data_IF_394349281806
#
_entry.id   IF_394349281806
#
_cell.length_a   1.000
_cell.length_b   1.000
_cell.length_c   1.000
_cell.angle_alpha   90.00
_cell.angle_beta   90.00
_cell.angle_gamma   90.00
#
_symmetry.space_group_name_H-M   'P 1'
#
loop_
_entity.id
_entity.type
_entity.pdbx_description
1 polymer ?
#
# COMPACT_ATOMS: atom_id res chain seq x y z
N UNK A 1 9.11 1.78 16.76
CA UNK A 1 8.01 1.67 16.18
C UNK A 1 7.50 1.90 15.44
N UNK A 2 7.73 1.48 13.78
CA UNK A 2 6.66 2.35 13.12
C UNK A 2 5.65 2.00 12.61
N UNK A 3 4.91 0.93 13.08
CA UNK A 3 3.65 0.78 12.63
C UNK A 3 2.58 2.19 13.14
N UNK A 4 1.64 2.23 12.27
CA UNK A 4 0.66 3.21 12.84
C UNK A 4 -0.46 2.96 13.80
N UNK A 5 -0.64 3.59 15.09
CA UNK A 5 -0.91 3.22 16.37
C UNK A 5 -1.65 4.61 16.75
N UNK A 6 -2.84 4.51 17.39
CA UNK A 6 -3.71 5.35 18.34
C UNK A 6 -2.49 5.33 19.16
N UNK A 7 -1.48 7.04 20.02
CA UNK A 7 -1.33 7.52 20.93
C UNK A 7 -1.62 8.16 21.93
N UNK A 8 -2.99 8.77 21.43
CA UNK A 8 -3.89 9.65 22.70
C UNK A 8 -4.98 9.37 22.47
N UNK A 9 -5.95 9.23 23.22
CA UNK A 9 -7.59 9.23 23.06
C UNK A 9 -8.01 10.45 23.73
N UNK A 10 -8.80 11.52 22.84
CA UNK A 10 -9.02 12.80 23.51
C UNK A 10 -10.94 12.59 23.50
N UNK A 11 -11.08 13.41 24.45
CA UNK A 11 -13.01 13.40 24.46
C UNK A 11 -13.56 14.06 22.52
N UNK A 12 -12.85 15.04 21.90
CA UNK A 12 -12.65 15.13 20.75
C UNK A 12 -12.48 14.08 19.45
N UNK A 13 -11.68 13.40 19.65
CA UNK A 13 -10.54 12.83 18.82
C UNK A 13 -9.85 11.62 19.16
N UNK A 14 -9.08 11.25 18.17
CA UNK A 14 -7.53 10.24 18.89
C UNK A 14 -6.45 11.77 17.64
N UNK A 15 -5.19 11.20 18.59
CA UNK A 15 -4.29 11.35 17.86
C UNK A 15 -3.46 9.76 17.75
N UNK A 16 -2.88 9.95 16.27
CA UNK A 16 -3.00 8.61 15.53
C UNK A 16 -0.79 9.27 15.24
N UNK A 17 0.05 8.06 15.25
CA UNK A 17 1.12 8.26 15.11
C UNK A 17 1.64 6.67 14.14
N UNK A 18 2.61 6.74 13.22
CA UNK A 18 3.42 5.94 12.54
C UNK A 18 3.19 5.78 11.27
N UNK A 19 3.47 4.94 11.01
CA UNK A 19 3.40 4.38 8.81
C UNK A 19 2.23 3.83 8.33
N UNK A 20 2.16 3.84 7.30
CA UNK A 20 1.69 2.72 6.31
C UNK A 20 2.57 2.69 5.12
N UNK A 21 3.32 1.48 4.94
CA UNK A 21 3.92 1.11 3.47
C UNK A 21 2.87 0.62 2.28
N UNK A 22 3.36 0.69 0.69
CA UNK A 22 2.76 0.05 0.31
C UNK A 22 1.34 0.54 -0.55
N UNK A 23 1.40 2.14 -0.40
CA UNK A 23 -0.47 2.78 -0.33
C UNK A 23 -0.55 3.35 -1.48
N UNK A 24 -0.85 2.10 -2.78
CA UNK A 24 -1.08 2.79 -3.89
C UNK A 24 -2.10 3.59 -4.25
N UNK A 25 -1.43 4.82 -5.10
CA UNK A 25 -2.54 6.07 -5.12
C UNK A 25 -2.65 6.62 -4.25
N UNK A 26 -1.96 6.87 -3.08
CA UNK A 26 -1.95 7.46 -2.31
C UNK A 26 -1.94 9.06 -2.11
N UNK A 27 -1.01 9.39 -3.13
CA UNK A 27 -0.27 10.66 -3.98
C UNK A 27 -1.81 11.62 -4.71
N UNK A 28 -2.46 10.84 -5.45
CA UNK A 28 -3.37 11.09 -5.96
C UNK A 28 -5.17 11.31 -5.43
N UNK A 29 -5.23 10.76 -4.07
CA UNK A 29 -6.12 10.52 -3.36
C UNK A 29 -6.14 12.71 -2.57
N UNK A 30 -7.65 12.44 -2.79
CA UNK A 30 -7.98 13.63 -1.49
C UNK A 30 -8.22 13.27 -0.10
N UNK A 31 -8.70 12.03 0.43
CA UNK A 31 -8.58 11.31 1.52
C UNK A 31 -8.21 9.95 1.28
N UNK A 32 -7.60 9.67 2.71
CA UNK A 32 -7.19 8.20 3.12
C UNK A 32 -8.27 7.65 3.99
N UNK A 33 -8.33 6.39 3.56
CA UNK A 33 -9.05 5.49 4.91
C UNK A 33 -8.68 4.41 4.69
N UNK A 34 -8.05 4.76 6.31
CA UNK A 34 -7.44 4.06 6.95
C UNK A 34 -7.96 2.91 7.72
N UNK A 35 -6.98 1.43 7.78
CA UNK A 35 -7.20 0.20 8.32
C UNK A 35 -6.82 -0.66 8.87
N UNK A 36 -6.72 -1.49 9.47
CA UNK A 36 -5.83 -2.57 10.08
C UNK A 36 -5.48 -3.33 8.62
N UNK A 37 -4.16 -4.20 8.88
CA UNK A 37 -3.87 -5.33 8.20
C UNK A 37 -4.25 -6.47 8.39
N UNK A 38 -4.02 -6.63 9.72
CA UNK A 38 -4.02 -8.30 10.50
C UNK A 38 -4.70 -8.28 11.08
N UNK A 39 -5.26 -9.24 11.72
CA UNK A 39 -5.65 -9.31 12.87
C UNK A 39 -4.88 -9.49 14.11
N UNK A 40 -5.90 -9.08 15.41
CA UNK A 40 -4.75 -8.54 16.76
C UNK A 40 -5.53 -9.21 17.57
N UNK A 41 -4.91 -9.16 18.58
CA UNK A 41 -4.86 -9.01 19.75
C UNK A 41 -5.18 -8.30 21.11
N UNK A 42 -5.93 -8.36 22.16
CA UNK A 42 -5.43 -7.28 23.16
C UNK A 42 -4.21 -6.76 23.78
N UNK A 43 -3.37 -7.21 23.43
CA UNK A 43 -1.69 -6.79 23.18
C UNK A 43 -1.23 -5.73 22.05
N UNK A 44 -2.08 -5.61 21.44
CA UNK A 44 -2.30 -5.11 19.76
C UNK A 44 -3.12 -3.57 19.67
N UNK A 45 -4.15 -3.78 20.98
CA UNK A 45 -4.92 -2.73 20.72
C UNK A 45 -4.79 -1.79 20.38
N UNK A 46 -3.81 -0.96 20.66
CA UNK A 46 -3.29 0.55 20.35
C UNK A 46 -3.32 0.29 18.75
N UNK A 47 -2.85 -0.38 17.91
CA UNK A 47 -2.63 -0.86 15.98
C UNK A 47 -4.13 -1.12 15.73
N UNK A 48 -5.20 -1.05 16.73
CA UNK A 48 -6.80 -1.30 16.11
C UNK A 48 -7.35 -0.08 16.17
N UNK A 49 -6.64 0.49 14.96
CA UNK A 49 -7.50 1.82 14.37
C UNK A 49 -7.92 2.14 13.07
N UNK A 50 -8.97 2.57 12.67
CA UNK A 50 -9.50 2.64 11.11
C UNK A 50 -10.41 3.83 11.33
N UNK A 51 -9.98 5.41 10.36
CA UNK A 51 -10.56 6.34 9.77
C UNK A 51 -10.26 7.12 9.01
N UNK A 52 -10.75 8.04 8.98
CA UNK A 52 -10.58 9.07 7.36
C UNK A 52 -9.66 10.07 7.76
N UNK A 53 -8.97 10.52 6.50
CA UNK A 53 -7.95 11.75 7.01
C UNK A 53 -7.93 12.14 5.72
N UNK A 54 -8.30 13.82 5.47
CA UNK A 54 -7.49 14.29 4.26
C UNK A 54 -5.95 14.16 3.79
N UNK A 55 -5.76 14.19 2.84
CA UNK A 55 -4.21 13.84 2.45
C UNK A 55 -3.46 14.80 2.72
N UNK A 56 -3.86 15.75 2.62
CA UNK A 56 -3.18 17.50 3.39
C UNK A 56 -3.16 17.57 4.60
N UNK A 57 -3.92 16.90 4.98
CA UNK A 57 -3.94 16.94 6.81
C UNK A 57 -2.74 17.76 7.84
N UNK A 58 -2.76 18.18 8.55
CA UNK A 58 -1.44 18.60 9.13
C UNK A 58 -1.13 16.89 10.11
N UNK A 59 0.38 17.19 9.84
CA UNK A 59 0.79 15.65 9.91
C UNK A 59 1.10 14.52 9.09
N UNK A 60 0.25 14.64 8.14
CA UNK A 60 0.41 13.61 6.74
C UNK A 60 1.68 13.43 6.36
N UNK A 61 2.33 12.69 6.18
CA UNK A 61 3.53 12.87 4.79
C UNK A 61 3.34 12.05 4.19
N UNK A 62 3.61 11.53 2.37
CA UNK A 62 4.00 11.18 1.59
C UNK A 62 5.65 11.28 1.28
N UNK A 63 5.87 9.65 1.42
CA UNK A 63 6.98 9.42 0.52
C UNK A 63 7.01 8.27 -0.69
N UNK A 64 6.76 8.76 -1.62
CA UNK A 64 7.07 8.58 -2.92
C UNK A 64 8.00 8.48 -3.91
N UNK A 65 8.68 7.49 -4.93
CA UNK A 65 9.28 6.65 -5.64
C UNK A 65 8.52 8.04 -6.91
N UNK A 66 9.18 7.34 -8.20
CA UNK A 66 9.00 8.29 -9.36
C UNK A 66 7.37 8.12 -9.97
N UNK A 67 6.74 8.62 -10.08
CA UNK A 67 5.45 9.14 -10.73
C UNK A 67 5.64 8.60 -12.66
N UNK A 68 4.47 8.55 -12.41
CA UNK A 68 4.19 8.35 -13.86
C UNK A 68 4.42 9.82 -14.71
N UNK A 69 4.14 11.03 -14.25
CA UNK A 69 4.33 12.20 -15.10
C UNK A 69 5.58 12.79 -14.57
N UNK A 70 6.50 11.70 -13.56
CA UNK A 70 8.25 12.62 -13.62
C UNK A 70 8.88 12.02 -15.34
N UNK A 71 9.41 13.56 -14.96
CA UNK A 71 10.35 14.46 -16.53
C UNK A 71 11.67 13.61 -16.30
N UNK A 72 12.44 12.91 -15.37
CA UNK A 72 13.50 12.32 -15.71
C UNK A 72 13.77 11.40 -16.72
N UNK A 73 12.47 10.65 -17.21
CA UNK A 73 12.68 10.11 -18.20
C UNK A 73 13.34 10.88 -19.88
N UNK A 74 13.50 12.44 -19.94
CA UNK A 74 13.90 13.38 -20.66
C UNK A 74 15.17 13.74 -20.46
N UNK A 75 15.77 13.38 -19.34
CA UNK A 75 17.35 13.65 -19.00
C UNK A 75 18.19 12.40 -20.28
N UNK A 76 19.32 12.90 -19.96
CA UNK A 76 20.28 12.12 -21.01
C UNK A 76 20.97 11.14 -20.68
N UNK A 77 20.49 10.92 -18.84
CA UNK A 77 20.82 9.43 -18.26
C UNK A 77 19.57 9.10 -18.26
N UNK A 78 18.64 8.73 -18.44
CA UNK A 78 17.64 8.44 -18.48
C UNK A 78 17.72 6.36 -18.72
N UNK A 79 18.49 5.76 -19.57
CA UNK A 79 19.00 4.57 -19.22
C UNK A 79 19.14 3.70 -17.89
N UNK A 80 19.35 4.57 -17.25
CA UNK A 80 20.09 4.58 -15.89
C UNK A 80 18.69 3.43 -15.10
N UNK A 81 17.41 4.04 -15.44
CA UNK A 81 16.28 3.71 -14.33
C UNK A 81 15.05 3.41 -15.63
N UNK A 82 15.39 2.20 -16.59
CA UNK A 82 14.73 1.77 -17.53
C UNK A 82 13.32 1.31 -17.48
N UNK A 83 13.41 0.40 -15.92
CA UNK A 83 11.65 0.05 -15.51
C UNK A 83 10.97 1.14 -15.17
N UNK A 84 11.41 2.43 -14.67
CA UNK A 84 10.21 3.45 -13.97
C UNK A 84 9.84 4.39 -14.83
N UNK A 85 11.17 4.77 -15.59
CA UNK A 85 11.24 6.03 -16.41
C UNK A 85 9.98 6.06 -17.14
N UNK A 86 9.19 4.71 -18.04
CA UNK A 86 8.33 4.49 -18.93
C UNK A 86 6.86 4.21 -17.95
N UNK A 87 6.99 3.48 -16.92
CA UNK A 87 5.75 3.14 -16.22
C UNK A 87 5.95 3.43 -14.58
N UNK A 88 5.94 5.06 -14.26
CA UNK A 88 6.00 4.91 -12.91
C UNK A 88 4.96 4.53 -11.98
N UNK A 89 5.12 4.24 -10.49
CA UNK A 89 4.13 3.55 -9.69
C UNK A 89 3.87 4.35 -9.11
N UNK A 90 2.71 4.23 -8.15
CA UNK A 90 1.78 5.13 -7.37
C UNK A 90 2.07 4.71 -5.85
N UNK A 91 2.82 4.36 -6.00
CA UNK A 91 3.10 3.34 -4.23
C UNK A 91 4.11 4.61 -3.44
N UNK A 92 3.45 4.29 -2.04
CA UNK A 92 3.63 5.83 -1.46
C UNK A 92 3.75 5.00 0.02
N UNK A 93 4.83 5.62 0.83
CA UNK A 93 5.35 5.02 1.98
C UNK A 93 4.05 6.52 2.98
N UNK A 94 2.94 6.36 4.02
CA UNK A 94 1.68 7.58 4.09
C UNK A 94 2.78 7.57 5.61
N UNK A 95 3.16 8.64 6.05
CA UNK A 95 3.62 9.04 7.43
C UNK A 95 2.52 9.97 8.19
N UNK A 96 2.05 9.62 9.58
CA UNK A 96 1.52 10.34 10.19
C UNK A 96 2.15 10.70 11.94
N UNK A 97 2.62 11.99 11.44
CA UNK A 97 3.40 12.16 12.50
C UNK A 97 2.19 13.60 13.59
N UNK A 98 1.94 12.47 14.63
CA UNK A 98 0.48 13.17 15.46
C UNK A 98 -0.54 13.79 14.73
N UNK A 99 -0.57 13.40 14.01
CA UNK A 99 -2.16 13.23 12.91
C UNK A 99 -3.45 13.38 14.25
N UNK A 100 -4.33 14.51 14.72
CA UNK A 100 -5.56 14.43 14.63
C UNK A 100 -6.89 14.52 14.16
N UNK A 101 -7.14 13.38 14.68
CA UNK A 101 -8.48 12.86 13.60
C UNK A 101 -9.78 12.94 14.51
N UNK A 102 -10.45 13.42 14.37
CA UNK A 102 -11.76 13.64 15.10
C UNK A 102 -13.06 12.78 15.41
N UNK A 103 -13.72 12.55 16.28
CA UNK A 103 -14.75 11.61 16.60
C UNK A 103 -15.61 10.90 15.29
N UNK A 104 -15.78 11.96 14.80
CA UNK A 104 -16.92 11.70 13.26
C UNK A 104 -16.41 10.98 12.16
N UNK A 105 -14.85 11.00 12.47
CA UNK A 105 -13.77 10.26 11.38
C UNK A 105 -13.13 9.13 11.76
N UNK A 106 -13.19 8.51 13.00
CA UNK A 106 -13.29 7.43 13.38
C UNK A 106 -13.80 6.54 13.47
N UNK A 107 -13.72 5.21 12.81
CA UNK A 107 -14.87 4.29 12.56
C UNK A 107 -14.33 3.08 13.54
N UNK A 108 -13.06 2.97 13.94
CA UNK A 108 -12.46 1.41 14.88
C UNK A 108 -11.45 2.44 15.52
N UNK A 109 -11.91 2.42 16.95
CA UNK A 109 -10.49 2.52 18.29
C UNK A 109 -10.55 1.60 19.20
N UNK A 110 -9.68 1.05 18.82
CA UNK A 110 -8.95 -0.66 19.94
C UNK A 110 -9.91 -1.13 19.71
N UNK A 111 -10.93 -1.91 19.29
CA UNK A 111 -11.83 -2.63 19.04
C UNK A 111 -11.08 -4.08 18.29
N UNK A 112 -10.00 -4.23 18.92
CA UNK A 112 -9.35 -5.10 18.61
C UNK A 112 -10.10 -6.59 17.76
N UNK A 113 -10.77 -7.14 18.44
CA UNK A 113 -11.62 -8.04 18.13
C UNK A 113 -12.28 -8.12 16.82
N UNK A 114 -12.58 -6.86 16.07
CA UNK A 114 -13.22 -6.58 14.77
C UNK A 114 -12.29 -6.39 13.74
N UNK A 115 -11.00 -6.02 14.11
CA UNK A 115 -9.84 -6.27 13.05
C UNK A 115 -9.33 -7.03 12.08
N UNK A 116 -9.33 -8.34 12.62
CA UNK A 116 -9.64 -9.58 11.37
C UNK A 116 -10.58 -9.60 10.45
N UNK A 117 -11.84 -9.21 11.00
CA UNK A 117 -13.12 -9.33 10.17
C UNK A 117 -12.80 -8.48 9.32
N UNK A 118 -12.84 -7.62 9.84
CA UNK A 118 -12.95 -6.37 8.64
C UNK A 118 -11.40 -6.57 7.47
N UNK A 119 -10.02 -7.05 7.87
CA UNK A 119 -9.31 -7.19 6.85
C UNK A 119 -9.81 -8.10 5.78
N UNK A 120 -10.69 -9.29 6.50
CA UNK A 120 -11.57 -10.60 5.83
C UNK A 120 -12.41 -10.05 4.91
N UNK A 121 -13.18 -9.15 5.27
CA UNK A 121 -14.08 -8.25 4.06
C UNK A 121 -13.43 -7.72 2.94
N UNK A 122 -12.43 -6.80 3.08
CA UNK A 122 -11.74 -5.58 2.45
C UNK A 122 -11.14 -6.72 1.43
N UNK A 123 -10.21 -7.79 2.19
CA UNK A 123 -9.72 -8.21 1.58
C UNK A 123 -10.38 -9.49 0.16
N UNK A 124 -11.12 -9.72 0.86
CA UNK A 124 -12.39 -10.48 -0.35
C UNK A 124 -12.85 -9.59 -1.28
N UNK A 125 -13.08 -8.39 -1.07
CA UNK A 125 -13.52 -7.56 -2.35
C UNK A 125 -12.71 -7.11 -2.92
N UNK A 126 -11.21 -6.48 -2.56
CA UNK A 126 -9.97 -5.89 -2.75
C UNK A 126 -9.64 -7.36 -3.52
N UNK A 127 -9.24 -8.10 -3.47
CA UNK A 127 -8.37 -9.54 -4.04
C UNK A 127 -9.37 -9.35 -5.19
N UNK A 128 -10.58 -9.52 -5.60
CA UNK A 128 -11.47 -9.79 -6.42
C UNK A 128 -10.78 -8.67 -8.12
N UNK A 129 -10.70 -8.19 -7.70
CA UNK A 129 -10.14 -6.87 -8.68
C UNK A 129 -8.45 -7.37 -9.28
N UNK A 130 -7.74 -8.14 -8.08
CA UNK A 130 -6.79 -8.33 -8.67
C UNK A 130 -6.78 -9.83 -9.81
N UNK A 131 -7.81 -10.28 -9.77
CA UNK A 131 -8.16 -11.49 -10.96
C UNK A 131 -7.64 -11.18 -12.12
N UNK A 132 -7.89 -10.06 -12.72
CA UNK A 132 -7.57 -9.92 -14.08
C UNK A 132 -6.29 -9.06 -14.06
N UNK A 133 -5.84 -8.53 -13.61
CA UNK A 133 -4.49 -7.66 -13.83
C UNK A 133 -3.44 -8.59 -13.13
N UNK A 134 -3.54 -9.69 -12.24
CA UNK A 134 -2.23 -10.58 -12.08
C UNK A 134 -1.99 -12.12 -12.90
N UNK A 135 -3.20 -12.50 -13.86
CA UNK A 135 -3.11 -12.86 -14.93
C UNK A 135 -2.63 -12.45 -16.19
N UNK A 136 -2.73 -11.14 -16.30
CA UNK A 136 -1.72 -10.37 -17.37
C UNK A 136 -0.54 -10.44 -16.95
N UNK A 137 -0.05 -9.87 -15.87
CA UNK A 137 1.39 -9.61 -15.10
C UNK A 137 2.15 -10.74 -15.01
N UNK A 138 1.26 -11.65 -14.84
CA UNK A 138 1.97 -13.86 -15.15
C UNK A 138 2.40 -14.02 -16.30
N UNK A 139 1.22 -13.71 -17.17
CA UNK A 139 1.85 -13.75 -18.60
C UNK A 139 2.79 -13.37 -18.80
N UNK A 140 3.00 -12.08 -18.87
CA UNK A 140 4.48 -11.13 -19.09
C UNK A 140 5.37 -12.03 -18.23
N UNK A 141 5.35 -12.21 -16.93
CA UNK A 141 6.51 -12.48 -15.84
C UNK A 141 6.84 -14.17 -17.06
N UNK A 142 6.13 -14.87 -17.38
CA UNK A 142 5.98 -16.03 -18.16
C UNK A 142 6.92 -15.96 -19.03
N UNK A 143 6.41 -15.46 -20.16
CA UNK A 143 7.31 -15.23 -21.07
C UNK A 143 8.37 -14.72 -20.88
N UNK A 144 9.04 -13.50 -20.17
CA UNK A 144 10.52 -12.42 -19.81
C UNK A 144 11.19 -13.56 -19.75
N UNK A 145 10.71 -14.69 -18.64
CA UNK A 145 11.23 -15.83 -17.95
C UNK A 145 11.91 -17.23 -19.43
N UNK A 146 10.50 -17.00 -19.58
CA UNK A 146 11.41 -17.94 -21.06
C UNK A 146 12.29 -17.98 -21.67
N UNK A 147 11.99 -15.97 -22.08
CA UNK A 147 13.15 -15.83 -23.37
C UNK A 147 14.48 -15.52 -22.40
N UNK A 148 14.25 -15.45 -21.49
CA UNK A 148 15.74 -15.12 -20.27
C UNK A 148 16.42 -16.79 -20.72
N UNK A 149 15.74 -17.80 -20.21
CA UNK A 149 15.99 -19.02 -20.64
C UNK A 149 16.84 -19.43 -21.67
N UNK A 150 16.23 -18.99 -22.63
CA UNK A 150 16.42 -19.34 -24.03
C UNK A 150 17.70 -18.40 -24.95
N UNK A 151 17.80 -17.32 -23.81
CA UNK A 151 18.89 -16.51 -23.90
C UNK A 151 19.91 -16.90 -23.66
N UNK A 152 19.99 -17.94 -21.90
CA UNK A 152 21.41 -18.14 -21.41
C UNK A 152 21.61 -19.72 -21.77
N UNK A 153 20.28 -20.09 -23.36
CA UNK A 153 21.14 -21.41 -23.13
C UNK A 153 20.53 -22.80 -22.20
N UNK A 154 19.54 -22.05 -21.30
CA UNK A 154 19.10 -23.39 -20.64
C UNK A 154 18.22 -23.98 -21.11
N UNK A 155 18.04 -25.12 -21.23
CA UNK A 155 17.30 -26.30 -21.63
C UNK A 155 15.58 -26.18 -21.22
N UNK A 156 14.73 -26.24 -21.83
CA UNK A 156 13.33 -26.62 -21.39
C UNK A 156 13.14 -27.51 -20.35
N UNK A 157 13.18 -27.30 -19.32
CA UNK A 157 13.07 -28.10 -17.91
C UNK A 157 11.43 -27.96 -17.57
N UNK A 158 11.34 -29.44 -17.91
CA UNK A 158 10.11 -30.03 -17.52
C UNK A 158 8.87 -29.14 -18.01
N UNK A 159 7.66 -30.14 -18.36
CA UNK A 159 6.74 -29.41 -18.12
C UNK A 159 6.14 -28.77 -16.74
N UNK A 160 5.68 -27.60 -17.03
CA UNK A 160 4.68 -27.41 -15.70
C UNK A 160 3.66 -28.39 -16.05
N UNK A 161 3.21 -29.40 -14.65
CA UNK A 161 2.19 -29.76 -14.79
C UNK A 161 1.18 -28.71 -14.42
N UNK A 162 0.10 -28.29 -15.10
CA UNK A 162 -1.07 -27.60 -14.59
C UNK A 162 -2.30 -29.05 -14.50
#
# INVERSE_FOLDING_TARGET
DLYLRIKEVRPDGIIVRGAKAHQTGAVNSHEHLIMPTVAMKEADKDYAVSFAVPSDAEGVFMIYGRQSCDTRKMEKDADLDLGNSQFGGHEALVIFDNVFVPNERVFMCKEYEFAGMMVERFAGYHRQSYGGCKVGVGDVLIGAAALAADYNGVPKIGRAHV
#
